data_IF_314873914516
#
_entry.id   IF_314873914516
#
_cell.length_a   1.000
_cell.length_b   1.000
_cell.length_c   1.000
_cell.angle_alpha   90.00
_cell.angle_beta   90.00
_cell.angle_gamma   90.00
#
_symmetry.space_group_name_H-M   'P 1'
#
loop_
_entity.id
_entity.type
_entity.pdbx_description
1 polymer ?
#
# COMPACT_ATOMS: atom_id res chain seq x y z
N UNK A 1 5.01 -5.48 19.58
CA UNK A 1 5.41 -5.31 18.49
C UNK A 1 5.10 -7.48 18.25
N UNK A 2 4.34 -7.39 16.88
CA UNK A 2 4.12 -8.82 16.63
C UNK A 2 5.65 -9.28 16.11
N UNK A 3 5.79 -10.49 15.79
CA UNK A 3 6.94 -11.48 15.52
C UNK A 3 6.76 -11.48 14.03
N UNK A 4 7.58 -11.89 13.42
CA UNK A 4 7.50 -12.12 11.90
C UNK A 4 6.42 -13.14 11.59
N UNK A 5 6.68 -14.14 12.12
CA UNK A 5 5.65 -15.34 11.92
C UNK A 5 4.12 -15.18 12.51
N UNK A 6 3.79 -14.24 13.29
CA UNK A 6 2.69 -13.30 13.55
C UNK A 6 2.02 -12.86 12.29
N UNK A 7 3.21 -11.83 11.76
CA UNK A 7 2.84 -11.00 10.60
C UNK A 7 2.42 -11.87 9.47
N UNK A 8 3.22 -13.01 8.94
CA UNK A 8 2.96 -13.74 8.13
C UNK A 8 1.68 -14.27 8.22
N UNK A 9 1.27 -14.91 9.31
CA UNK A 9 -0.21 -15.49 9.52
C UNK A 9 -1.14 -14.52 9.39
N UNK A 10 -1.30 -12.73 9.31
CA UNK A 10 -1.74 -11.83 9.43
C UNK A 10 -1.88 -12.03 7.74
N UNK A 11 -0.79 -11.81 7.47
CA UNK A 11 -0.68 -11.43 5.70
C UNK A 11 -1.09 -12.31 5.17
N UNK A 12 -1.27 -13.86 5.41
CA UNK A 12 -2.31 -14.85 4.57
C UNK A 12 -3.58 -14.99 4.62
N UNK A 13 -3.83 -14.46 6.06
CA UNK A 13 -5.72 -14.13 6.04
C UNK A 13 -5.95 -13.02 5.60
N UNK A 14 -4.82 -11.50 5.29
CA UNK A 14 -5.37 -10.95 4.13
C UNK A 14 -5.34 -10.96 3.03
N UNK A 15 -4.80 -11.88 2.22
CA UNK A 15 -5.25 -12.27 1.11
C UNK A 15 -6.02 -13.78 0.81
N UNK A 16 -6.36 -14.34 2.15
CA UNK A 16 -7.83 -15.21 1.80
C UNK A 16 -8.74 -13.69 1.88
N UNK A 17 -9.40 -12.86 2.81
CA UNK A 17 -9.93 -11.98 2.61
C UNK A 17 -10.03 -11.06 1.66
N UNK A 18 -8.51 -10.96 0.54
CA UNK A 18 -8.59 -9.96 -0.90
C UNK A 18 -9.35 -10.70 -1.78
N UNK A 19 -9.27 -12.16 -1.33
CA UNK A 19 -9.87 -12.74 -2.87
C UNK A 19 -11.50 -13.32 -2.35
N UNK A 20 -12.03 -12.93 -1.53
CA UNK A 20 -13.35 -13.25 -1.07
C UNK A 20 -14.13 -12.44 -1.35
N UNK A 21 -13.56 -11.00 -0.65
CA UNK A 21 -14.13 -9.71 -1.20
C UNK A 21 -13.93 -9.80 -2.93
N UNK A 22 -13.17 -9.48 -3.29
CA UNK A 22 -13.10 -9.37 -4.75
C UNK A 22 -13.81 -10.34 -5.67
N UNK A 23 -14.15 -11.59 -5.06
CA UNK A 23 -14.85 -12.66 -5.78
C UNK A 23 -16.68 -12.13 -5.61
N UNK A 24 -16.58 -11.96 -4.36
CA UNK A 24 -17.75 -11.84 -3.71
C UNK A 24 -18.58 -10.60 -4.43
N UNK A 25 -17.87 -9.42 -4.67
CA UNK A 25 -17.98 -8.68 -5.48
C UNK A 25 -18.26 -8.71 -6.82
N UNK A 26 -17.75 -9.37 -7.81
CA UNK A 26 -17.04 -10.01 -8.76
C UNK A 26 -16.46 -8.36 -9.45
N UNK A 27 -15.49 -7.90 -8.61
CA UNK A 27 -15.22 -6.54 -9.28
C UNK A 27 -13.73 -6.56 -8.21
N UNK A 28 -13.16 -6.04 -8.86
CA UNK A 28 -12.07 -5.26 -7.76
C UNK A 28 -10.38 -5.37 -8.62
N UNK A 29 -9.34 -5.58 -7.37
CA UNK A 29 -8.01 -5.40 -8.02
C UNK A 29 -7.21 -6.00 -7.16
N UNK A 30 -7.71 -7.75 -7.15
CA UNK A 30 -6.90 -8.44 -6.61
C UNK A 30 -5.24 -8.61 -5.96
N UNK A 31 -4.83 -8.63 -7.98
CA UNK A 31 -3.53 -8.80 -7.97
C UNK A 31 -2.48 -7.87 -7.25
N UNK A 32 -2.96 -6.50 -7.57
CA UNK A 32 -1.78 -5.60 -6.58
C UNK A 32 -1.98 -5.64 -5.14
N UNK A 33 -3.36 -5.90 -4.58
CA UNK A 33 -3.53 -6.06 -3.32
C UNK A 33 -3.03 -7.68 -2.67
N UNK A 34 -2.51 -8.38 -3.19
CA UNK A 34 -1.68 -10.01 -2.96
C UNK A 34 -0.80 -9.63 -2.91
N UNK A 35 -0.01 -8.90 -4.09
CA UNK A 35 1.43 -8.54 -3.74
C UNK A 35 2.00 -7.94 -2.33
N UNK A 36 1.42 -6.96 -2.13
CA UNK A 36 1.21 -5.92 -1.24
C UNK A 36 0.96 -5.77 0.47
N UNK A 37 0.53 -7.40 0.53
CA UNK A 37 -0.02 -7.64 1.74
C UNK A 37 0.82 -7.73 2.60
N UNK A 38 2.24 -8.48 2.36
CA UNK A 38 3.35 -7.95 3.45
C UNK A 38 3.65 -6.30 4.14
N UNK A 39 3.41 -6.35 2.87
CA UNK A 39 3.96 -4.26 3.56
C UNK A 39 3.13 -3.79 4.43
N UNK A 40 1.69 -4.10 3.79
CA UNK A 40 0.43 -3.48 4.45
C UNK A 40 0.25 -3.60 6.51
N UNK A 41 0.50 -5.09 6.05
CA UNK A 41 0.76 -6.25 7.83
C UNK A 41 1.91 -5.35 8.28
N UNK A 42 3.15 -5.22 7.61
CA UNK A 42 4.07 -4.86 8.43
C UNK A 42 3.63 -2.96 9.15
N UNK A 43 3.32 -1.94 8.10
CA UNK A 43 3.26 -1.07 8.22
C UNK A 43 1.87 -0.94 9.71
N UNK A 44 1.07 -1.64 9.18
CA UNK A 44 -0.24 -1.34 10.50
C UNK A 44 -0.26 -2.14 11.60
N UNK A 45 1.00 -3.27 11.65
CA UNK A 45 1.40 -3.73 13.24
C UNK A 45 2.62 -3.55 13.90
N UNK A 46 3.84 -3.09 12.97
CA UNK A 46 4.48 -2.82 13.51
C UNK A 46 5.93 -1.39 13.32
N UNK A 47 5.35 -0.61 11.79
CA UNK A 47 6.21 0.06 11.49
C UNK A 47 5.86 1.47 12.22
N UNK A 48 4.23 1.96 12.07
CA UNK A 48 3.79 2.68 12.10
C UNK A 48 3.31 3.00 13.71
N UNK A 49 3.76 4.80 13.99
CA UNK A 49 3.09 4.57 15.09
C UNK A 49 1.48 5.42 15.48
N UNK A 50 0.77 4.77 15.49
CA UNK A 50 -0.60 5.28 15.74
C UNK A 50 -1.84 4.08 16.27
N UNK A 51 -2.79 5.11 16.88
CA UNK A 51 -3.93 4.04 17.54
C UNK A 51 -5.40 4.41 16.42
N UNK A 52 -5.91 2.91 16.19
CA UNK A 52 -6.74 2.85 15.70
C UNK A 52 -8.17 3.47 16.14
N UNK A 53 -8.16 3.65 17.42
CA UNK A 53 -9.21 3.94 18.20
C UNK A 53 -9.14 5.93 18.55
N UNK A 54 -7.94 6.51 18.28
CA UNK A 54 -7.97 7.79 18.37
C UNK A 54 -8.14 8.82 17.13
N UNK A 55 -8.04 7.43 15.47
CA UNK A 55 -7.86 8.47 14.34
C UNK A 55 -8.96 9.65 14.43
N UNK A 56 -7.82 10.30 13.88
CA UNK A 56 -8.08 11.90 13.32
C UNK A 56 -8.21 12.32 11.72
N UNK A 57 -8.93 13.12 11.40
CA UNK A 57 -8.40 13.36 9.62
C UNK A 57 -6.92 14.47 9.62
N UNK A 58 -6.89 15.17 11.19
CA UNK A 58 -5.67 15.68 10.71
C UNK A 58 -4.58 15.42 11.19
N UNK A 59 -4.59 14.12 11.70
CA UNK A 59 -3.26 13.27 11.92
C UNK A 59 -2.33 13.32 12.90
N UNK A 60 -3.14 14.32 13.97
CA UNK A 60 -1.90 15.15 14.81
C UNK A 60 -1.46 14.07 15.76
N UNK A 61 -0.20 13.96 16.10
CA UNK A 61 0.74 13.42 16.77
C UNK A 61 0.84 11.49 16.53
N UNK A 62 0.20 11.39 15.48
CA UNK A 62 0.63 10.41 14.60
C UNK A 62 0.82 10.05 13.68
N UNK A 63 1.67 8.83 12.74
CA UNK A 63 1.89 8.75 11.35
C UNK A 63 0.82 8.82 10.62
N UNK A 64 1.44 8.66 9.69
CA UNK A 64 -0.29 9.24 8.38
C UNK A 64 0.52 8.22 7.24
N UNK A 65 -0.85 7.85 6.49
CA UNK A 65 -0.49 6.95 5.40
C UNK A 65 -1.38 7.40 4.76
N UNK A 66 -0.67 7.54 3.04
CA UNK A 66 -1.89 8.00 1.92
C UNK A 66 -1.53 6.78 0.73
N UNK A 67 -2.71 6.14 0.40
CA UNK A 67 -2.32 5.67 -0.54
C UNK A 67 -2.77 5.62 -1.89
N UNK A 68 -1.93 5.85 -3.03
CA UNK A 68 -2.28 7.24 -4.28
C UNK A 68 -2.39 5.74 -5.20
N UNK A 69 -2.23 4.64 -5.33
CA UNK A 69 -2.60 3.49 -6.05
C UNK A 69 -3.95 3.36 -5.52
N UNK A 70 -5.14 3.70 -5.50
CA UNK A 70 -6.62 3.60 -4.72
C UNK A 70 -7.26 2.51 -5.36
N UNK A 71 -6.91 1.48 -6.38
CA UNK A 71 -7.54 0.37 -6.42
C UNK A 71 -7.25 -0.66 -5.80
N UNK A 72 -5.93 -0.62 -4.97
CA UNK A 72 -5.99 -1.43 -4.09
C UNK A 72 -6.66 -1.53 -2.97
N UNK A 73 -7.39 -1.17 -2.84
CA UNK A 73 -8.51 -1.14 -1.47
C UNK A 73 -8.97 -2.41 -1.23
N UNK A 74 -8.92 -3.90 -1.71
CA UNK A 74 -8.98 -5.19 -0.50
C UNK A 74 -8.21 -5.05 0.03
N UNK A 75 -6.62 -5.33 -0.06
CA UNK A 75 -5.90 -4.89 1.00
C UNK A 75 -5.58 -3.98 1.94
N UNK A 76 -5.62 -2.40 1.81
CA UNK A 76 -6.43 -1.24 2.43
C UNK A 76 -7.39 -1.76 3.70
N UNK A 77 -8.84 -2.10 3.33
CA UNK A 77 -9.55 -2.18 3.81
C UNK A 77 -9.39 -4.19 5.07
N UNK A 78 -9.03 -4.98 4.50
CA UNK A 78 -9.13 -6.50 5.15
C UNK A 78 -7.60 -5.73 6.30
N UNK A 79 -6.55 -5.31 5.72
CA UNK A 79 -5.27 -4.67 6.73
C UNK A 79 -6.26 -3.91 7.94
N UNK A 80 -6.97 -2.90 7.69
CA UNK A 80 -7.51 -2.19 8.27
C UNK A 80 -8.45 -2.87 9.73
N UNK A 81 -9.50 -3.64 8.93
CA UNK A 81 -10.33 -4.45 9.48
C UNK A 81 -9.31 -5.17 10.60
N UNK A 82 -8.43 -6.25 9.99
CA UNK A 82 -7.82 -7.06 11.23
C UNK A 82 -6.40 -6.13 12.24
N UNK A 83 -6.57 -4.82 11.57
CA UNK A 83 -5.86 -3.71 12.68
C UNK A 83 -7.07 -3.18 13.87
N UNK A 84 -8.09 -3.29 13.37
CA UNK A 84 -9.46 -3.10 14.67
C UNK A 84 -9.85 -1.95 14.56
N UNK A 85 -9.69 -0.96 13.40
CA UNK A 85 -10.61 0.16 12.64
C UNK A 85 -12.23 0.09 12.08
N UNK A 86 -12.22 -1.50 12.25
CA UNK A 86 -14.40 -1.67 12.14
C UNK A 86 -14.31 -2.97 12.03
N UNK A 87 -15.11 -3.60 12.33
CA UNK A 87 -15.36 -5.30 12.55
C UNK A 87 -15.44 -6.02 10.79
N UNK A 88 -14.41 -7.05 10.80
CA UNK A 88 -13.66 -7.99 9.79
C UNK A 88 -15.23 -8.58 8.86
N UNK A 89 -16.17 -8.85 9.64
CA UNK A 89 -17.28 -9.14 9.06
C UNK A 89 -18.04 -8.19 7.92
N UNK A 90 -17.84 -6.68 8.17
CA UNK A 90 -18.31 -5.94 7.49
C UNK A 90 -17.29 -5.52 5.97
N UNK A 91 -16.15 -6.71 5.65
CA UNK A 91 -15.43 -7.34 4.44
C UNK A 91 -16.40 -7.25 3.35
N UNK A 92 -17.56 -8.68 4.10
CA UNK A 92 -18.70 -9.06 3.29
C UNK A 92 -19.59 -7.71 2.19
N UNK A 93 -19.24 -6.56 2.81
CA UNK A 93 -19.88 -4.99 2.07
C UNK A 93 -19.43 -4.78 0.79
N UNK A 94 -18.11 -5.15 0.59
CA UNK A 94 -16.94 -4.65 -0.13
C UNK A 94 -17.84 -4.30 -1.51
N UNK A 95 -17.86 -3.06 -2.13
CA UNK A 95 -18.10 -2.55 -3.44
C UNK A 95 -19.95 -2.97 -3.56
N UNK A 96 -20.51 -2.99 -2.53
CA UNK A 96 -22.12 -2.98 -2.16
C UNK A 96 -22.53 -1.59 -2.06
N UNK A 97 -23.93 -1.73 -2.69
CA UNK A 97 -24.72 -0.35 -2.59
C UNK A 97 -24.55 0.41 -1.32
N UNK A 98 -24.63 1.35 -0.63
CA UNK A 98 -24.43 2.10 0.33
C UNK A 98 -23.47 1.75 1.48
N UNK A 99 -22.34 0.63 1.07
CA UNK A 99 -21.06 0.65 1.92
C UNK A 99 -20.56 1.50 1.98
N UNK A 100 -19.33 1.94 2.73
CA UNK A 100 -18.24 2.38 2.84
C UNK A 100 -16.78 1.95 2.77
N UNK A 101 -16.75 0.70 1.91
CA UNK A 101 -15.56 0.05 1.94
C UNK A 101 -16.01 0.18 0.38
N UNK A 102 -15.75 1.36 -0.54
CA UNK A 102 -15.66 1.47 -1.68
C UNK A 102 -14.49 0.81 -2.68
N UNK A 103 -14.86 0.90 -4.03
CA UNK A 103 -13.78 0.27 -4.78
C UNK A 103 -12.97 1.41 -4.68
N UNK A 104 -12.33 2.39 -4.53
CA UNK A 104 -11.65 3.36 -4.02
C UNK A 104 -11.83 3.96 -2.86
N UNK A 105 -10.41 4.25 -1.93
CA UNK A 105 -10.81 4.85 -0.76
C UNK A 105 -11.43 6.27 -1.33
N UNK A 106 -12.79 6.83 -0.19
CA UNK A 106 -13.00 8.00 -0.30
C UNK A 106 -13.29 8.33 1.61
N UNK A 107 -13.32 9.56 1.55
CA UNK A 107 -12.89 10.24 2.56
C UNK A 107 -14.53 10.61 3.12
N UNK A 108 -15.29 10.82 2.32
CA UNK A 108 -17.34 10.99 2.21
C UNK A 108 -17.60 10.22 2.86
N UNK A 109 -17.49 8.97 3.12
CA UNK A 109 -18.31 8.11 3.91
C UNK A 109 -17.63 7.57 5.65
N UNK A 110 -16.81 8.37 5.74
CA UNK A 110 -16.02 9.02 7.49
C UNK A 110 -15.45 7.82 7.57
N UNK A 111 -14.60 6.48 6.62
CA UNK A 111 -13.96 5.21 7.47
C UNK A 111 -12.80 5.43 7.86
N UNK A 112 -12.97 5.03 8.87
CA UNK A 112 -11.69 5.80 10.07
C UNK A 112 -10.29 5.10 9.27
N UNK A 113 -9.44 5.78 9.47
CA UNK A 113 -7.90 5.25 8.74
C UNK A 113 -7.74 5.93 7.49
N UNK A 114 -8.97 6.45 6.51
CA UNK A 114 -8.96 6.78 5.14
C UNK A 114 -8.92 8.20 5.42
N UNK A 115 -7.53 9.24 4.71
CA UNK A 115 -7.69 10.18 4.41
C UNK A 115 -7.55 11.46 3.59
N UNK A 116 -8.01 10.29 2.76
CA UNK A 116 -7.24 10.90 0.83
C UNK A 116 -8.49 10.01 0.42
N UNK A 117 -9.09 10.59 -0.86
CA UNK A 117 -9.89 10.15 -1.85
C UNK A 117 -8.80 9.41 -2.44
N UNK A 118 -8.63 7.81 -3.20
CA UNK A 118 -7.99 7.98 -4.06
C UNK A 118 -8.49 7.51 -5.58
N UNK A 119 -7.24 7.03 -6.57
CA UNK A 119 -8.10 6.22 -7.77
C UNK A 119 -7.69 7.35 -8.95
N UNK A 120 -7.62 8.80 -8.92
CA UNK A 120 -6.54 9.51 -9.79
C UNK A 120 -5.26 9.32 -9.71
N UNK A 121 -4.67 8.19 -9.93
CA UNK A 121 -3.33 8.00 -10.24
C UNK A 121 -2.11 9.20 -10.62
N UNK A 122 -1.28 9.59 -9.46
CA UNK A 122 -0.19 10.60 -8.99
C UNK A 122 -0.49 11.09 -7.74
N UNK A 123 -1.73 11.85 -7.83
CA UNK A 123 -2.31 12.69 -6.39
C UNK A 123 -1.50 12.12 -5.42
N UNK A 124 -1.25 11.43 -4.61
CA UNK A 124 -1.17 10.52 -3.15
C UNK A 124 0.41 11.18 -3.14
N UNK A 125 1.43 11.37 -4.06
CA UNK A 125 3.31 12.13 -3.74
C UNK A 125 2.31 13.70 -3.04
N UNK A 126 2.31 14.24 -3.70
CA UNK A 126 1.47 15.73 -3.46
C UNK A 126 0.80 15.67 -2.19
N UNK A 127 0.38 15.22 -1.87
CA UNK A 127 -0.94 15.37 -0.73
C UNK A 127 0.29 15.18 0.16
N UNK A 128 0.64 13.63 0.16
CA UNK A 128 2.09 13.22 1.24
C UNK A 128 3.41 14.21 1.87
N UNK A 129 3.72 14.97 0.63
CA UNK A 129 4.36 16.25 0.78
C UNK A 129 3.93 17.02 1.50
N UNK A 130 2.63 17.31 1.20
CA UNK A 130 1.88 18.63 1.76
C UNK A 130 1.47 18.48 3.23
N UNK A 131 1.07 17.16 3.71
CA UNK A 131 1.13 16.77 4.84
C UNK A 131 1.91 17.20 5.76
N UNK A 132 3.55 16.38 5.58
CA UNK A 132 4.52 16.03 5.90
C UNK A 132 5.38 17.42 5.94
N UNK A 133 5.02 18.17 5.51
CA UNK A 133 5.34 19.88 5.48
C UNK A 133 4.57 20.50 6.61
N UNK A 134 2.79 20.25 6.85
CA UNK A 134 2.16 20.59 7.94
C UNK A 134 2.85 19.82 9.20
N UNK A 135 3.17 18.74 8.91
CA UNK A 135 3.93 18.19 10.65
C UNK A 135 5.20 18.75 11.32
N UNK A 136 6.07 19.16 9.81
CA UNK A 136 7.61 20.20 9.82
C UNK A 136 6.79 21.91 10.66
N UNK A 137 5.83 22.11 10.04
CA UNK A 137 5.49 23.50 10.64
C UNK A 137 4.82 23.22 11.86
N UNK A 138 4.33 22.42 12.35
CA UNK A 138 3.51 22.44 13.54
C UNK A 138 4.54 21.88 14.72
N UNK A 139 5.87 21.17 14.48
CA UNK A 139 6.52 20.48 15.34
C UNK A 139 6.12 19.08 15.47
N UNK A 140 5.28 18.28 15.24
CA UNK A 140 4.81 16.94 14.65
C UNK A 140 6.24 16.03 14.52
N UNK A 141 6.39 14.90 15.37
CA UNK A 141 7.81 14.24 14.63
C UNK A 141 7.38 13.01 13.89
N UNK A 142 6.12 12.94 13.88
CA UNK A 142 5.50 12.06 13.34
C UNK A 142 5.63 11.48 11.61
N UNK A 143 5.66 10.11 11.26
CA UNK A 143 5.80 10.40 10.07
C UNK A 143 5.20 10.65 8.85
N UNK A 144 5.43 10.77 7.61
CA UNK A 144 4.46 10.90 6.62
C UNK A 144 4.87 9.62 5.99
N UNK A 145 3.87 8.32 5.38
CA UNK A 145 4.16 7.14 4.59
C UNK A 145 3.08 7.20 3.22
N UNK A 146 3.86 7.40 2.21
CA UNK A 146 3.29 7.03 0.83
C UNK A 146 3.19 5.74 -0.11
N UNK A 147 2.01 5.43 -0.86
CA UNK A 147 2.51 4.18 -1.27
C UNK A 147 1.73 4.67 -2.58
N UNK A 148 2.94 3.71 -3.72
CA UNK A 148 2.47 4.30 -5.03
C UNK A 148 2.61 3.08 -5.96
N UNK A 149 2.32 2.57 -7.04
CA UNK A 149 2.35 1.46 -8.24
C UNK A 149 3.68 2.10 -8.91
N UNK A 150 4.25 0.98 -9.65
CA UNK A 150 5.44 1.06 -10.72
C UNK A 150 4.99 1.77 -11.94
N UNK A 151 3.77 1.68 -12.38
CA UNK A 151 2.84 2.20 -13.47
C UNK A 151 2.31 3.55 -13.38
N UNK A 152 2.01 4.09 -11.98
CA UNK A 152 1.53 5.38 -12.17
C UNK A 152 2.75 6.50 -11.89
N UNK A 153 4.15 6.00 -11.54
CA UNK A 153 5.42 6.66 -11.90
C UNK A 153 5.40 7.06 -13.42
N UNK A 154 4.62 6.68 -13.98
CA UNK A 154 4.34 7.55 -16.00
C UNK A 154 3.69 8.71 -14.89
N UNK A 155 3.03 9.19 -14.65
CA UNK A 155 2.17 10.34 -14.17
C UNK A 155 3.52 11.84 -13.91
N UNK A 156 3.12 12.98 -14.69
CA UNK A 156 4.26 13.63 -14.63
C UNK A 156 4.51 14.43 -13.57
N UNK A 157 3.32 14.70 -13.00
CA UNK A 157 3.01 15.41 -11.47
C UNK A 157 3.79 14.47 -10.49
N UNK A 158 3.98 13.21 -10.46
CA UNK A 158 4.83 12.27 -9.58
C UNK A 158 6.05 12.99 -9.17
N UNK A 159 6.50 13.15 -10.97
CA UNK A 159 8.17 13.93 -10.78
C UNK A 159 8.55 15.58 -10.26
N UNK A 160 7.22 16.09 -10.55
CA UNK A 160 7.03 17.38 -10.00
C UNK A 160 7.09 17.55 -8.46
N UNK A 161 6.36 16.26 -7.97
CA UNK A 161 6.24 16.25 -6.30
C UNK A 161 7.63 15.65 -5.58
N UNK A 162 8.63 14.99 -6.55
CA UNK A 162 9.78 14.80 -6.34
C UNK A 162 10.35 15.33 -6.15
N UNK A 163 10.80 16.54 -7.09
CA UNK A 163 11.71 17.10 -7.30
C UNK A 163 11.64 18.29 -6.16
N UNK A 164 10.20 18.75 -6.25
CA UNK A 164 9.89 19.57 -5.05
C UNK A 164 10.38 19.02 -3.48
N UNK A 165 10.06 17.84 -3.19
CA UNK A 165 10.27 17.25 -1.62
C UNK A 165 11.63 17.21 -1.63
N UNK A 166 12.24 16.74 -2.84
CA UNK A 166 13.81 16.70 -2.18
C UNK A 166 14.45 18.52 -1.68
N UNK A 167 14.09 18.82 -3.20
CA UNK A 167 14.62 20.54 -3.12
C UNK A 167 14.39 21.37 -1.57
N UNK A 168 13.05 20.92 -1.30
CA UNK A 168 12.09 21.30 0.29
C UNK A 168 12.69 20.17 1.44
N UNK A 169 13.80 19.54 1.01
CA UNK A 169 14.40 18.37 2.09
C UNK A 169 13.30 17.74 3.00
N UNK A 170 11.96 17.22 2.67
CA UNK A 170 10.99 16.90 3.08
C UNK A 170 11.39 15.48 4.05
N UNK A 171 12.27 15.61 4.70
CA UNK A 171 13.10 14.24 5.51
C UNK A 171 11.99 13.46 6.53
N UNK A 172 10.80 13.99 7.06
CA UNK A 172 9.58 13.28 7.16
C UNK A 172 8.65 12.09 6.21
N UNK A 173 9.14 12.22 5.02
CA UNK A 173 8.71 11.53 4.21
C UNK A 173 9.44 10.26 3.84
N UNK A 174 8.21 9.16 3.87
CA UNK A 174 8.98 7.91 3.26
C UNK A 174 7.61 7.61 2.09
N UNK A 175 8.02 7.27 0.49
CA UNK A 175 7.39 6.87 -0.27
C UNK A 175 7.90 5.38 -0.49
N UNK A 176 7.05 4.74 -0.78
CA UNK A 176 6.81 3.33 -1.14
C UNK A 176 6.28 3.20 -2.54
N UNK A 177 7.27 2.22 -3.61
CA UNK A 177 6.65 1.84 -4.56
C UNK A 177 6.74 0.69 -4.49
N UNK A 178 5.51 0.09 -5.06
CA UNK A 178 5.22 -1.20 -5.11
C UNK A 178 5.61 -1.86 -6.82
N UNK A 179 6.98 -1.85 -6.83
CA UNK A 179 7.94 -2.14 -7.97
C UNK A 179 7.77 -3.61 -8.90
N UNK A 180 6.78 -3.63 -8.95
CA UNK A 180 6.23 -5.08 -9.43
C UNK A 180 6.21 -5.59 -11.11
N UNK A 181 6.60 -3.94 -12.05
CA UNK A 181 6.91 -4.88 -13.32
C UNK A 181 4.87 -5.14 -14.29
N UNK A 182 4.07 -4.45 -13.32
CA UNK A 182 2.84 -5.05 -14.03
C UNK A 182 1.94 -3.67 -14.03
N UNK A 183 1.19 -3.65 -14.64
CA UNK A 183 -0.10 -2.56 -15.46
C UNK A 183 -0.82 -3.42 -15.42
N UNK A 184 -1.99 -2.46 -15.97
CA UNK A 184 -3.30 -2.93 -16.75
C UNK A 184 -2.98 -3.92 -17.89
N UNK A 185 -2.32 -3.11 -18.75
CA UNK A 185 -2.36 -3.59 -20.17
C UNK A 185 -0.84 -4.17 -20.85
N UNK A 186 0.06 -4.28 -19.99
CA UNK A 186 1.40 -5.44 -20.07
C UNK A 186 2.20 -5.13 -19.06
N UNK A 187 3.43 -5.42 -19.18
CA UNK A 187 4.36 -4.68 -18.33
C UNK A 187 4.96 -3.47 -18.35
N UNK A 188 5.27 -2.57 -17.26
CA UNK A 188 5.60 -1.36 -17.37
C UNK A 188 6.59 -1.29 -18.24
N UNK A 189 7.94 -1.99 -18.29
CA UNK A 189 8.75 -1.65 -19.68
C UNK A 189 7.79 -2.14 -20.69
N UNK A 190 7.25 -2.65 -21.15
CA UNK A 190 6.46 -2.95 -22.43
C UNK A 190 5.92 -1.46 -22.79
N UNK A 191 5.16 -1.22 -21.77
CA UNK A 191 4.09 -0.32 -22.47
C UNK A 191 4.99 1.22 -21.79
N UNK A 192 5.99 1.87 -20.99
CA UNK A 192 6.41 2.85 -20.76
C UNK A 192 7.61 2.51 -19.66
N UNK A 193 8.91 2.16 -20.02
CA UNK A 193 9.87 1.79 -19.05
C UNK A 193 10.37 3.49 -18.72
N UNK A 194 10.16 2.65 -17.17
CA UNK A 194 10.93 3.57 -16.12
C UNK A 194 11.98 3.46 -16.23
N UNK A 195 13.27 2.73 -16.80
CA UNK A 195 14.40 2.98 -16.75
C UNK A 195 14.90 2.45 -14.76
N UNK A 196 16.36 3.28 -15.20
CA UNK A 196 16.77 3.22 -13.67
C UNK A 196 15.95 4.49 -12.31
N UNK A 197 14.59 3.80 -11.63
CA UNK A 197 14.18 4.10 -10.90
C UNK A 197 15.13 4.92 -9.14
N UNK A 198 15.92 3.55 -9.26
CA UNK A 198 16.91 4.42 -7.87
C UNK A 198 17.88 5.65 -8.26
N UNK A 199 18.29 5.54 -9.66
CA UNK A 199 18.90 6.70 -10.11
C UNK A 199 18.26 8.14 -10.14
N UNK A 200 16.90 7.56 -10.56
CA UNK A 200 16.27 8.89 -11.01
C UNK A 200 15.56 9.34 -9.32
N UNK A 201 15.51 8.97 -8.51
CA UNK A 201 14.98 9.53 -7.12
C UNK A 201 16.66 10.04 -6.30
N UNK A 202 17.27 9.33 -6.59
CA UNK A 202 18.99 9.84 -6.27
C UNK A 202 19.46 11.31 -7.05
N UNK A 203 18.81 11.27 -8.40
CA UNK A 203 18.86 12.57 -9.15
C UNK A 203 18.52 13.72 -8.56
N UNK A 204 17.63 13.52 -8.07
CA UNK A 204 16.02 14.55 -7.05
C UNK A 204 16.64 14.63 -5.55
N UNK A 205 17.45 14.35 -5.15
CA UNK A 205 18.28 14.39 -3.66
C UNK A 205 17.52 13.54 -2.66
N UNK A 206 16.73 12.30 -3.00
CA UNK A 206 16.49 11.43 -2.25
C UNK A 206 17.14 10.00 -1.67
N UNK A 207 16.83 9.90 -0.55
CA UNK A 207 17.43 8.46 -0.16
C UNK A 207 16.98 7.36 -0.71
N UNK A 208 17.15 6.03 -1.30
CA UNK A 208 16.53 5.12 -1.79
C UNK A 208 17.46 3.77 -0.85
N UNK A 209 16.23 3.43 -0.57
CA UNK A 209 16.58 1.52 0.18
C UNK A 209 15.77 0.61 -1.26
N UNK A 210 16.64 -0.04 -1.39
CA UNK A 210 15.57 -1.04 -2.79
C UNK A 210 15.36 -2.63 -1.24
N UNK A 211 13.94 -3.41 -1.80
CA UNK A 211 13.99 -3.90 -0.88
C UNK A 211 13.19 -5.37 -2.20
N UNK A 212 14.24 -6.35 -2.12
CA UNK A 212 14.69 -7.34 -2.97
C UNK A 212 13.44 -8.06 -2.89
N UNK A 213 12.75 -8.54 -1.86
CA UNK A 213 11.52 -9.61 -1.76
C UNK A 213 10.77 -8.79 -1.00
N UNK A 214 9.72 -7.96 -1.96
CA UNK A 214 8.41 -7.38 -0.76
C UNK A 214 7.56 -8.30 -0.55
N UNK A 215 7.69 -9.48 -0.42
CA UNK A 215 6.98 -10.41 -0.36
C UNK A 215 7.69 -11.66 0.84
N UNK A 216 8.66 -11.41 0.96
CA UNK A 216 9.60 -11.80 2.43
C UNK A 216 8.90 -10.60 3.33
N UNK A 217 8.39 -11.03 4.88
CA UNK A 217 8.16 -9.96 5.94
C UNK A 217 9.58 -9.83 6.28
N UNK A 218 10.69 -10.92 6.74
CA UNK A 218 11.88 -10.15 7.30
C UNK A 218 12.48 -8.92 6.62
N UNK A 219 12.22 -9.50 5.31
CA UNK A 219 13.16 -8.32 4.14
C UNK A 219 12.51 -7.08 4.28
N UNK A 220 10.86 -6.78 4.14
CA UNK A 220 10.12 -5.87 4.68
C UNK A 220 10.32 -4.77 5.62
N UNK A 221 10.47 -5.73 6.70
CA UNK A 221 10.86 -4.98 8.21
C UNK A 221 12.09 -4.88 8.56
N UNK A 222 12.59 -5.30 7.58
CA UNK A 222 14.78 -4.58 7.83
C UNK A 222 14.44 -3.22 7.16
N UNK A 223 13.98 -3.55 5.31
CA UNK A 223 14.15 -2.20 4.70
C UNK A 223 13.30 -1.00 4.76
N UNK A 224 11.94 -1.06 5.65
CA UNK A 224 11.30 0.05 5.89
C UNK A 224 12.05 0.10 7.46
N UNK A 225 12.37 -0.41 8.19
CA UNK A 225 13.66 -0.10 9.52
C UNK A 225 14.62 1.05 9.01
N UNK A 226 15.15 0.54 8.20
CA UNK A 226 16.79 1.22 7.35
C UNK A 226 15.67 2.59 6.59
N UNK A 227 14.69 2.49 6.06
CA UNK A 227 14.14 4.06 5.65
C UNK A 227 14.02 4.65 6.60
N UNK A 228 12.93 4.29 7.27
CA UNK A 228 12.75 4.91 8.60
C UNK A 228 14.31 5.85 9.86
N UNK A 229 14.96 4.82 10.03
CA UNK A 229 16.54 5.55 10.14
C UNK A 229 17.48 6.30 9.01
N UNK A 230 17.01 6.56 7.76
CA UNK A 230 17.56 7.47 7.16
C UNK A 230 16.37 9.16 7.04
N UNK A 231 15.19 8.92 7.88
CA UNK A 231 14.71 10.25 7.60
C UNK A 231 15.46 10.87 8.63
N UNK A 232 14.84 12.42 8.91
CA UNK A 232 15.27 12.95 9.14
C UNK A 232 16.57 13.56 8.98
N UNK A 233 16.92 13.14 8.04
CA UNK A 233 18.87 13.84 7.96
C UNK A 233 18.60 14.79 6.56
N UNK A 234 17.80 15.57 6.51
CA UNK A 234 17.21 16.72 5.33
C UNK A 234 17.24 16.09 3.93
N UNK A 235 16.75 14.66 3.94
CA UNK A 235 16.38 14.25 2.56
C UNK A 235 14.93 13.42 2.56
N UNK A 236 13.89 13.13 2.03
CA UNK A 236 13.05 12.60 1.94
C UNK A 236 13.55 10.54 1.37
N UNK A 237 13.22 9.57 1.87
CA UNK A 237 13.24 8.31 1.23
C UNK A 237 12.27 7.45 0.74
N UNK A 238 12.98 7.37 -0.63
CA UNK A 238 12.55 6.62 -1.43
C UNK A 238 12.56 4.93 -1.24
N UNK A 239 11.24 3.83 -1.19
CA UNK A 239 11.82 2.34 -1.09
C UNK A 239 11.07 2.09 -2.17
N UNK A 240 12.01 1.13 -3.27
CA UNK A 240 11.58 0.42 -4.16
C UNK A 240 11.19 -1.12 -3.56
N UNK A 241 9.74 -1.36 -3.76
CA UNK A 241 9.86 -2.69 -3.01
C UNK A 241 9.09 -3.86 -4.06
N UNK A 242 10.06 -4.34 -4.12
CA UNK A 242 10.20 -5.23 -5.70
C UNK A 242 8.73 -6.42 -4.57
N UNK A 243 7.66 -6.19 -5.56
CA UNK A 243 6.70 -7.56 -5.43
C UNK A 243 6.43 -8.36 -6.40
N UNK A 244 5.48 -9.20 -6.21
CA UNK A 244 5.27 -10.37 -7.42
C UNK A 244 3.66 -10.42 -7.03
N UNK A 245 3.01 -9.83 -8.27
CA UNK A 245 1.24 -9.33 -8.50
C UNK A 245 0.84 -10.63 -8.11
N UNK A 246 -0.12 -10.58 -7.67
CA UNK A 246 -0.83 -12.49 -7.04
C UNK A 246 -0.52 -13.03 -6.45
N UNK A 247 0.69 -12.75 -5.44
CA UNK A 247 1.33 -13.32 -4.55
C UNK A 247 0.60 -14.30 -3.63
N UNK A 248 1.07 -15.61 -3.55
CA UNK A 248 0.39 -16.55 -2.85
C UNK A 248 -0.56 -17.49 -3.68
N UNK A 249 -0.95 -17.14 -4.83
CA UNK A 249 -1.74 -17.90 -5.71
C UNK A 249 -0.83 -18.21 -7.16
N UNK A 250 -0.74 -19.25 -7.62
CA UNK A 250 0.36 -19.81 -8.51
C UNK A 250 -0.11 -19.22 -9.53
N UNK A 251 -1.85 -19.68 -9.99
CA UNK A 251 -2.15 -19.14 -11.14
C UNK A 251 -2.21 -17.56 -11.59
N UNK A 252 -2.15 -16.74 -10.63
CA UNK A 252 -2.26 -15.36 -10.30
C UNK A 252 -1.42 -14.65 -10.44
N UNK A 253 0.37 -15.37 -10.28
CA UNK A 253 1.57 -14.78 -10.41
C UNK A 253 2.05 -13.80 -11.55
N UNK A 254 2.35 -12.96 -10.93
CA UNK A 254 3.55 -12.59 -12.60
C UNK A 254 2.80 -12.47 -13.68
N UNK A 255 1.19 -12.13 -13.87
CA UNK A 255 0.07 -11.98 -15.13
C UNK A 255 -0.13 -10.88 -14.50
N UNK A 256 -0.67 -9.76 -15.37
CA UNK A 256 -1.42 -8.87 -15.41
C UNK A 256 -2.73 -9.20 -15.65
N UNK A 257 -3.33 -10.14 -16.15
CA UNK A 257 -4.63 -10.74 -16.22
C UNK A 257 -5.50 -10.02 -14.98
N UNK A 258 -4.35 -10.10 -14.06
CA UNK A 258 -5.55 -10.10 -12.30
C UNK A 258 -4.91 -8.85 -11.58
N UNK A 259 -4.91 -8.28 -12.25
CA UNK A 259 -4.64 -6.46 -11.71
C UNK A 259 -5.79 -5.89 -11.72
N UNK A 260 -7.03 -5.93 -12.62
CA UNK A 260 -8.35 -5.75 -12.32
C UNK A 260 -9.37 -6.60 -12.94
N UNK A 261 -9.17 -8.31 -13.36
CA UNK A 261 -9.83 -8.92 -13.44
C UNK A 261 -9.85 -9.93 -12.15
N UNK A 262 -10.92 -10.81 -11.43
CA UNK A 262 -10.79 -11.23 -10.34
C UNK A 262 -11.43 -12.58 -10.51
N UNK A 263 -11.28 -13.41 -9.67
CA UNK A 263 -11.58 -14.75 -9.85
C UNK A 263 -12.95 -15.55 -9.85
N UNK A 264 -13.28 -16.18 -10.58
CA UNK A 264 -14.62 -16.79 -10.44
C UNK A 264 -15.15 -18.12 -9.14
N UNK A 265 -16.16 -18.01 -9.29
CA UNK A 265 -16.44 -18.63 -8.25
C UNK A 265 -16.24 -19.88 -7.86
N UNK A 266 -15.87 -20.80 -9.54
CA UNK A 266 -15.17 -22.21 -8.97
C UNK A 266 -13.70 -21.62 -9.06
N UNK A 267 -12.89 -20.83 -9.10
CA UNK A 267 -11.49 -20.92 -9.20
C UNK A 267 -11.30 -20.45 -7.33
N UNK A 268 -12.40 -19.63 -6.96
CA UNK A 268 -12.39 -18.66 -5.67
C UNK A 268 -11.67 -20.31 -4.69
N UNK A 269 -11.89 -21.69 -4.40
CA UNK A 269 -11.84 -22.45 -3.70
C UNK A 269 -10.05 -23.15 -4.09
N UNK A 270 -9.61 -23.10 -5.11
CA UNK A 270 -8.51 -23.48 -5.90
C UNK A 270 -7.64 -22.51 -5.16
N UNK A 271 -7.72 -20.97 -5.26
CA UNK A 271 -6.71 -20.05 -4.40
C UNK A 271 -6.77 -20.11 -3.22
N UNK A 272 -8.16 -19.98 -2.63
CA UNK A 272 -8.16 -20.42 -1.06
C UNK A 272 -7.24 -21.80 -0.76
N UNK A 273 -6.97 -22.68 -1.16
CA UNK A 273 -6.61 -24.20 -1.17
C UNK A 273 -5.16 -23.87 -0.49
N UNK A 274 -4.68 -23.00 -1.69
CA UNK A 274 -2.94 -22.42 -1.43
C UNK A 274 -2.98 -21.48 -0.44
N UNK A 275 -3.50 -20.69 0.20
CA UNK A 275 -3.44 -20.16 1.71
C UNK A 275 -4.00 -20.47 2.28
N UNK A 276 -3.42 -20.96 3.81
CA UNK A 276 -3.77 -21.61 5.03
C UNK A 276 -4.50 -20.53 5.49
N UNK A 277 -5.82 -21.03 5.99
CA UNK A 277 -6.66 -20.18 7.24
C UNK A 277 -6.21 -20.13 8.37
N UNK A 278 -5.48 -18.39 9.16
CA UNK A 278 -4.78 -18.63 10.48
C UNK A 278 -5.51 -18.10 11.33
N UNK A 279 -6.48 -16.69 10.66
CA UNK A 279 -6.98 -15.69 11.76
C UNK A 279 -8.58 -16.05 11.51
N UNK A 280 -9.37 -16.84 10.97
CA UNK A 280 -10.94 -17.25 10.52
C UNK A 280 -10.88 -16.14 9.66
N UNK A 281 -11.80 -16.61 8.36
CA UNK A 281 -12.62 -16.09 7.47
C UNK A 281 -13.85 -15.43 7.42
N UNK A 282 -14.27 -14.24 7.05
CA UNK A 282 -15.52 -13.49 7.36
C UNK A 282 -16.60 -14.40 6.82
#
# INVERSE_FOLDING_TARGET
>A
MKTTAELQQIATQVRRDILRMTTNAKSGHPGGSLGTADWFVAMQFNIMDFDPAKFTMDGKDEDMLFVSQGHITPVIYSTMARRGYFPVSELATFRKFGTRLQGHPSTEHGLPGIRMASGSLGQGMSVGVGAALGKKMTGDKHMVYTMHGDGELEEGQIWEAVMFAGAKKVDNLIATIDYNNQQIDATVDEVMSLGDLKAKFESFLWKVVVIDNGNDMQQVLDGMAKAKAMSGQGSPVCVLLKTKMGFGVDFMQDTNKYHGSVLSADDLPKALAQLPETLGDF
#
